data_IF_072356144032
#
_entry.id   IF_072356144032
#
_cell.length_a   1.000
_cell.length_b   1.000
_cell.length_c   1.000
_cell.angle_alpha   90.00
_cell.angle_beta   90.00
_cell.angle_gamma   90.00
#
_symmetry.space_group_name_H-M   'P 1'
#
loop_
_entity.id
_entity.type
_entity.pdbx_description
1 polymer ?
#
# COMPACT_ATOMS: atom_id res chain seq x y z
N UNK A 1 10.79 1.86 15.69
CA UNK A 1 10.47 0.70 16.36
C UNK A 1 10.55 0.41 17.81
N UNK A 2 11.76 0.30 18.71
CA UNK A 2 11.70 0.76 20.32
C UNK A 2 10.39 1.39 20.73
N UNK A 3 9.65 2.53 20.37
CA UNK A 3 8.53 3.39 20.66
C UNK A 3 7.43 2.27 19.93
N UNK A 4 7.08 1.24 19.34
CA UNK A 4 6.19 0.28 19.03
C UNK A 4 6.12 -0.62 19.84
N UNK A 5 7.01 -1.22 20.15
CA UNK A 5 7.02 -2.08 21.21
C UNK A 5 7.15 -1.58 22.42
N UNK A 6 7.15 -0.61 23.30
CA UNK A 6 6.76 -0.40 24.24
C UNK A 6 5.58 0.47 24.45
N UNK A 7 4.69 0.07 23.49
CA UNK A 7 3.18 0.36 23.51
C UNK A 7 2.40 -0.77 23.44
N UNK A 8 2.92 -2.01 22.84
CA UNK A 8 2.57 -3.15 22.93
C UNK A 8 2.56 -3.48 21.91
N UNK A 9 3.06 -3.13 20.57
CA UNK A 9 3.09 -3.66 19.20
C UNK A 9 3.53 -4.77 19.23
N UNK A 10 2.89 -5.86 18.33
CA UNK A 10 3.59 -6.86 18.06
C UNK A 10 4.23 -6.74 16.64
N UNK A 11 5.21 -7.10 16.47
CA UNK A 11 6.04 -7.07 15.13
C UNK A 11 5.84 -8.43 14.55
N UNK A 12 5.08 -8.04 13.17
CA UNK A 12 4.78 -9.61 12.32
C UNK A 12 5.71 -9.36 11.49
N UNK A 13 5.91 -8.90 10.30
CA UNK A 13 7.32 -9.25 9.36
C UNK A 13 7.47 -7.53 8.57
N UNK A 14 8.83 -7.84 7.64
CA UNK A 14 9.28 -6.71 7.00
C UNK A 14 10.06 -7.48 5.68
N UNK A 15 10.01 -5.98 4.63
CA UNK A 15 10.84 -6.44 3.38
C UNK A 15 10.44 -5.53 2.65
N UNK A 16 11.39 -6.03 1.38
CA UNK A 16 11.21 -5.05 0.25
C UNK A 16 9.87 -5.86 -0.64
N UNK A 17 9.08 -4.39 -0.44
CA UNK A 17 7.60 -4.71 -1.37
C UNK A 17 7.91 -4.14 -2.73
N UNK A 18 7.30 -5.36 -3.21
CA UNK A 18 6.75 -4.68 -5.28
C UNK A 18 5.58 -4.93 -5.41
N UNK A 19 4.89 -3.61 -5.73
CA UNK A 19 3.12 -3.84 -6.54
C UNK A 19 3.36 -3.65 -7.46
N UNK A 20 2.84 -4.90 -8.44
CA UNK A 20 2.29 -4.56 -9.96
C UNK A 20 1.03 -4.38 -10.09
N UNK A 21 0.58 -3.10 -10.48
CA UNK A 21 -0.74 -2.66 -10.78
C UNK A 21 -1.12 -3.63 -12.25
N UNK A 22 -1.79 -3.83 -12.48
CA UNK A 22 -2.42 -4.25 -13.33
C UNK A 22 -3.64 -3.76 -14.37
N UNK A 23 -3.70 -3.29 -15.63
CA UNK A 23 -4.86 -3.09 -16.40
C UNK A 23 -5.02 -2.90 -17.50
N UNK A 24 -5.91 -3.15 -18.73
CA UNK A 24 -5.85 -3.12 -20.12
C UNK A 24 -5.52 -1.96 -20.85
N UNK A 25 -4.93 -1.97 -21.95
CA UNK A 25 -4.65 -0.63 -22.48
C UNK A 25 -5.90 0.41 -22.77
N UNK A 26 -7.08 0.19 -22.70
CA UNK A 26 -8.39 1.04 -22.26
C UNK A 26 -7.86 1.41 -20.65
N UNK A 27 -7.42 1.32 -19.80
CA UNK A 27 -7.74 1.52 -18.48
C UNK A 27 -9.27 1.25 -17.96
N UNK A 28 -9.75 0.41 -18.30
CA UNK A 28 -11.11 -0.15 -17.83
C UNK A 28 -11.18 -0.20 -16.42
N UNK A 29 -10.20 -1.41 -15.62
CA UNK A 29 -10.05 -1.13 -14.16
C UNK A 29 -9.57 -0.21 -13.93
N UNK A 30 -8.71 0.86 -13.89
CA UNK A 30 -8.42 2.09 -13.52
C UNK A 30 -9.84 3.27 -13.60
N UNK A 31 -10.73 3.24 -14.96
CA UNK A 31 -11.44 3.96 -14.86
C UNK A 31 -12.94 3.71 -14.00
N UNK A 32 -13.07 2.43 -13.49
CA UNK A 32 -13.93 1.76 -12.56
C UNK A 32 -13.43 2.24 -11.01
N UNK A 33 -12.15 3.26 -10.62
CA UNK A 33 -11.59 3.27 -9.35
C UNK A 33 -11.36 1.81 -8.95
N UNK A 34 -11.16 1.06 -9.83
CA UNK A 34 -10.73 -0.64 -9.12
C UNK A 34 -9.05 -0.25 -9.19
N UNK A 35 -8.47 -1.73 -8.45
CA UNK A 35 -7.51 -1.98 -8.63
C UNK A 35 -6.78 -3.57 -8.91
N UNK A 36 -6.12 -4.19 -9.72
CA UNK A 36 -5.71 -5.53 -10.23
C UNK A 36 -4.21 -5.53 -9.56
N UNK A 37 -3.66 -6.37 -8.63
CA UNK A 37 -2.50 -6.00 -8.28
C UNK A 37 -1.44 -7.31 -7.55
N UNK A 38 -0.60 -7.74 -8.44
CA UNK A 38 0.42 -8.44 -7.66
C UNK A 38 1.01 -8.03 -7.03
N UNK A 39 1.27 -8.19 -5.34
CA UNK A 39 2.07 -7.99 -4.62
C UNK A 39 3.47 -8.75 -4.30
N UNK A 40 4.78 -8.41 -4.45
CA UNK A 40 5.60 -9.75 -3.97
C UNK A 40 6.42 -8.62 -2.30
N UNK A 41 5.99 -9.60 -1.45
CA UNK A 41 7.14 -8.98 -0.12
C UNK A 41 7.98 -10.37 0.52
N UNK A 42 9.22 -10.25 -0.35
CA UNK A 42 10.49 -11.67 0.05
C UNK A 42 9.85 -12.14 -1.02
N UNK A 43 9.87 -14.31 -0.88
CA UNK A 43 9.27 -14.71 -1.44
C UNK A 43 7.89 -14.72 -1.61
N UNK A 44 6.63 -14.61 -0.62
CA UNK A 44 5.82 -14.27 -0.69
C UNK A 44 4.86 -13.62 -2.05
N UNK A 45 3.91 -14.07 -2.46
CA UNK A 45 3.06 -13.42 -3.41
C UNK A 45 1.66 -13.12 -3.54
N UNK A 46 0.94 -12.44 -3.63
CA UNK A 46 -0.40 -12.18 -3.19
C UNK A 46 -0.86 -11.43 -4.69
N UNK A 47 -1.86 -11.55 -5.29
CA UNK A 47 -2.95 -11.25 -5.60
C UNK A 47 -3.79 -10.52 -4.95
N UNK A 48 -4.27 -9.28 -5.79
CA UNK A 48 -5.63 -8.28 -4.80
C UNK A 48 -6.20 -7.80 -5.88
N UNK A 49 -7.45 -7.83 -5.13
CA UNK A 49 -8.50 -6.93 -6.55
C UNK A 49 -9.39 -5.92 -5.18
N UNK A 50 -9.19 -4.56 -5.58
CA UNK A 50 -9.93 -3.72 -4.80
C UNK A 50 -10.47 -2.92 -5.38
N UNK A 51 -12.03 -2.74 -4.88
CA UNK A 51 -12.78 -2.17 -5.39
C UNK A 51 -12.47 -0.30 -5.38
N UNK A 52 -13.82 0.05 -5.65
CA UNK A 52 -14.01 1.66 -6.07
C UNK A 52 -13.78 2.06 -4.28
N UNK A 53 -12.95 3.44 -3.64
CA UNK A 53 -12.57 3.55 -2.14
C UNK A 53 -13.84 4.70 -2.20
N UNK A 54 -14.72 4.12 -0.68
CA UNK A 54 -15.48 4.77 -0.78
C UNK A 54 -15.05 5.78 0.68
N UNK A 55 -15.97 7.00 1.09
CA UNK A 55 -15.88 7.52 2.24
C UNK A 55 -16.62 7.40 3.26
N UNK A 56 -16.85 6.63 4.30
CA UNK A 56 -18.11 6.25 5.58
C UNK A 56 -17.44 6.90 6.62
N UNK A 57 -18.22 7.73 7.53
CA UNK A 57 -17.92 8.45 8.92
C UNK A 57 -16.38 9.12 8.80
N UNK A 58 -15.90 9.58 7.81
CA UNK A 58 -14.20 9.98 7.58
C UNK A 58 -13.48 8.77 7.12
N UNK A 59 -13.75 7.46 7.41
CA UNK A 59 -13.28 6.35 7.08
C UNK A 59 -13.12 6.21 5.51
N UNK A 60 -11.69 5.45 4.98
CA UNK A 60 -11.57 5.27 3.70
C UNK A 60 -11.76 3.37 3.54
N UNK A 61 -13.42 2.91 3.12
CA UNK A 61 -13.69 1.51 3.06
C UNK A 61 -13.34 1.36 1.72
N UNK A 62 -13.27 0.07 1.28
CA UNK A 62 -13.38 -0.36 0.10
C UNK A 62 -13.63 -2.00 0.26
N UNK A 63 -13.97 -2.91 -0.69
CA UNK A 63 -14.38 -3.96 -1.20
C UNK A 63 -13.19 -4.29 -1.49
N UNK A 64 -12.56 -5.78 -1.02
CA UNK A 64 -11.11 -6.05 -1.10
C UNK A 64 -11.05 -7.49 -1.14
N UNK A 65 -10.58 -8.02 -2.12
CA UNK A 65 -10.70 -9.51 -1.77
C UNK A 65 -8.72 -9.63 -2.65
N UNK A 66 -8.32 -10.77 -1.58
CA UNK A 66 -6.97 -10.85 -1.78
C UNK A 66 -6.64 -12.89 -1.20
N UNK A 67 -5.52 -13.04 -2.37
CA UNK A 67 -5.13 -14.09 -2.24
C UNK A 67 -3.42 -14.53 -2.43
N UNK A 68 -3.19 -15.34 -1.90
CA UNK A 68 -2.09 -16.22 -1.80
C UNK A 68 -1.73 -16.95 -3.12
N UNK A 69 -0.64 -16.27 -3.69
CA UNK A 69 -0.41 -17.09 -5.36
C UNK A 69 1.26 -17.94 -4.85
N UNK A 70 1.18 -19.04 -5.60
CA UNK A 70 2.07 -19.81 -4.99
C UNK A 70 3.50 -19.32 -6.62
N UNK A 71 2.94 -18.73 -7.44
CA UNK A 71 4.08 -17.90 -8.43
C UNK A 71 3.32 -16.74 -8.70
N UNK A 72 3.80 -15.89 -8.23
CA UNK A 72 3.52 -14.32 -8.77
C UNK A 72 3.93 -13.81 -10.67
N UNK A 73 5.39 -14.57 -10.48
CA UNK A 73 5.52 -14.26 -12.12
C UNK A 73 4.65 -15.18 -13.05
N UNK A 74 4.44 -15.98 -12.54
CA UNK A 74 3.76 -16.94 -14.23
C UNK A 74 2.06 -16.15 -14.14
N UNK A 75 1.39 -15.85 -12.87
CA UNK A 75 0.22 -14.70 -12.65
C UNK A 75 0.66 -13.64 -13.38
N UNK A 76 1.20 -12.60 -13.23
CA UNK A 76 1.70 -11.40 -14.17
C UNK A 76 1.69 -12.19 -15.51
N UNK A 77 2.74 -12.88 -15.80
CA UNK A 77 2.48 -13.65 -17.69
C UNK A 77 1.31 -14.02 -18.36
N UNK A 78 0.41 -14.38 -17.60
CA UNK A 78 -0.99 -14.98 -17.62
C UNK A 78 -1.99 -13.73 -17.64
N UNK A 79 -1.27 -12.51 -16.98
CA UNK A 79 -1.95 -10.87 -17.21
C UNK A 79 -1.76 -10.37 -18.55
N UNK A 80 -0.54 -10.81 -18.67
CA UNK A 80 0.32 -10.27 -19.85
C UNK A 80 -0.23 -11.20 -21.47
N UNK A 81 -0.65 -12.41 -21.11
CA UNK A 81 -1.42 -13.28 -22.56
C UNK A 81 -2.68 -12.65 -22.67
N UNK A 82 -3.34 -12.15 -21.36
CA UNK A 82 -4.75 -11.80 -21.56
C UNK A 82 -4.78 -10.30 -22.21
N UNK A 83 -3.83 -9.34 -22.46
CA UNK A 83 -3.70 -8.36 -23.12
C UNK A 83 -3.92 -7.35 -22.13
N UNK A 84 -3.07 -7.54 -20.70
CA UNK A 84 -3.16 -6.68 -19.75
C UNK A 84 -1.78 -6.38 -19.80
N UNK A 85 -1.49 -5.04 -19.48
CA UNK A 85 -0.26 -4.36 -18.93
C UNK A 85 0.18 -4.07 -17.37
N UNK A 86 1.46 -3.58 -16.81
CA UNK A 86 1.54 -3.13 -15.41
C UNK A 86 1.24 -1.54 -16.12
N UNK A 87 0.61 -1.02 -15.41
CA UNK A 87 0.05 0.54 -15.03
C UNK A 87 1.04 0.89 -14.50
N UNK A 88 1.15 0.47 -13.54
CA UNK A 88 1.47 1.14 -11.89
C UNK A 88 2.39 0.02 -11.28
N UNK A 89 3.65 0.47 -10.75
CA UNK A 89 4.63 -0.24 -10.05
C UNK A 89 5.06 0.60 -8.76
N UNK A 90 5.29 -0.07 -7.48
CA UNK A 90 5.88 0.49 -6.37
C UNK A 90 6.64 -0.73 -5.46
N UNK A 91 7.89 0.12 -5.39
CA UNK A 91 9.06 -0.41 -4.63
C UNK A 91 8.79 0.01 -3.35
N UNK A 92 9.24 -0.54 -2.19
CA UNK A 92 8.99 0.58 -0.74
C UNK A 92 9.49 -0.95 0.22
N UNK A 93 10.52 -0.37 1.04
CA UNK A 93 10.38 -1.05 2.61
C UNK A 93 9.28 -0.92 3.20
N UNK A 94 8.82 -2.14 3.62
CA UNK A 94 7.54 -2.06 4.78
C UNK A 94 7.83 -2.90 6.14
N UNK A 95 7.75 -2.48 7.29
CA UNK A 95 7.24 -2.94 8.50
C UNK A 95 6.05 -3.08 8.82
N UNK A 96 5.49 -4.58 9.46
CA UNK A 96 3.71 -4.41 9.70
C UNK A 96 4.30 -4.99 11.01
N UNK A 97 3.21 -4.73 11.87
CA UNK A 97 3.10 -4.22 13.35
C UNK A 97 1.18 -4.73 13.46
N UNK A 98 1.10 -5.39 14.37
CA UNK A 98 0.04 -5.55 15.11
C UNK A 98 -0.43 -4.72 16.32
N UNK A 99 -1.36 -3.68 16.50
CA UNK A 99 -1.24 -3.25 17.86
C UNK A 99 -2.58 -2.73 18.28
N UNK A 100 -3.44 -3.29 19.09
CA UNK A 100 -5.07 -3.49 19.58
C UNK A 100 -5.52 -3.81 18.59
N UNK A 101 -5.68 -4.69 18.05
CA UNK A 101 -6.35 -5.40 16.51
C UNK A 101 -6.46 -4.45 15.35
N UNK A 102 -5.36 -3.40 15.00
CA UNK A 102 -5.26 -2.91 14.02
C UNK A 102 -3.86 -3.23 13.33
N UNK A 103 -3.75 -2.99 12.29
CA UNK A 103 -2.44 -3.42 11.52
C UNK A 103 -1.98 -2.24 11.60
N UNK A 104 -0.71 -1.49 11.77
CA UNK A 104 0.06 -1.03 11.60
C UNK A 104 1.20 -1.01 10.30
N UNK A 105 1.16 -0.27 9.22
CA UNK A 105 1.99 -0.75 8.18
C UNK A 105 3.17 0.57 8.17
N UNK A 106 4.14 0.50 8.06
CA UNK A 106 5.23 1.83 8.20
C UNK A 106 5.98 1.35 5.84
N UNK A 107 6.09 2.57 5.92
CA UNK A 107 6.49 2.31 4.25
C UNK A 107 7.36 3.78 3.61
N UNK A 108 8.48 2.95 3.33
CA UNK A 108 9.76 4.16 2.95
C UNK A 108 9.96 3.70 1.83
N UNK A 109 9.88 4.49 0.85
CA UNK A 109 9.76 4.99 -0.24
C UNK A 109 11.26 5.13 -0.87
N UNK A 110 11.84 4.84 -2.17
CA UNK A 110 12.94 5.20 -2.65
C UNK A 110 13.65 7.03 -3.00
N UNK A 111 12.09 7.64 -2.63
CA UNK A 111 12.58 9.20 -2.60
C UNK A 111 11.41 10.16 -2.74
N UNK A 112 10.60 9.76 -1.03
CA UNK A 112 9.07 9.97 -1.00
C UNK A 112 9.23 10.41 1.15
N UNK A 113 8.06 10.47 1.02
CA UNK A 113 8.16 10.83 2.97
C UNK A 113 7.89 9.35 3.12
N UNK A 114 8.57 8.84 4.04
CA UNK A 114 8.00 7.84 5.04
C UNK A 114 6.74 8.06 5.79
N UNK A 115 5.84 6.88 5.12
CA UNK A 115 4.36 7.25 5.80
C UNK A 115 3.68 5.80 6.31
N UNK A 116 2.82 6.01 7.26
CA UNK A 116 2.31 5.11 8.19
C UNK A 116 0.98 5.21 7.84
N UNK A 117 0.30 3.84 7.47
CA UNK A 117 -0.70 3.11 7.17
C UNK A 117 -1.63 2.48 8.30
N UNK A 118 -2.69 2.83 8.60
CA UNK A 118 -3.22 1.96 10.07
C UNK A 118 -4.55 1.38 9.45
N UNK A 119 -4.99 -0.11 9.53
CA UNK A 119 -6.21 -0.25 9.31
C UNK A 119 -6.40 -1.33 10.35
N UNK A 120 -7.82 -1.05 10.30
CA UNK A 120 -8.77 -1.74 11.99
C UNK A 120 -9.97 -1.61 11.45
N UNK A 121 -10.76 -1.22 12.44
CA UNK A 121 -12.04 -1.37 12.97
C UNK A 121 -12.22 0.45 13.54
N UNK A 122 -13.23 1.05 13.08
CA UNK A 122 -12.58 2.32 13.15
C UNK A 122 -12.58 2.74 14.61
N UNK A 123 -13.24 2.10 15.59
CA UNK A 123 -13.04 2.16 17.10
C UNK A 123 -11.45 1.82 17.68
N UNK A 124 -11.47 0.85 17.27
CA UNK A 124 -9.88 0.36 17.47
C UNK A 124 -8.51 1.43 16.37
N UNK A 125 -9.03 1.70 15.37
CA UNK A 125 -8.11 3.06 14.61
C UNK A 125 -8.08 4.40 15.74
N UNK A 126 -9.30 4.32 16.35
CA UNK A 126 -9.26 5.77 17.21
C UNK A 126 -8.39 5.31 18.49
N UNK A 127 -8.77 4.10 19.60
CA UNK A 127 -7.66 3.75 20.54
C UNK A 127 -6.59 4.22 20.28
N UNK A 128 -6.16 3.20 18.44
CA UNK A 128 -4.70 3.16 18.42
C UNK A 128 -3.79 4.74 17.81
N UNK A 129 -4.61 5.58 17.54
CA UNK A 129 -4.12 6.94 17.20
C UNK A 129 -3.50 7.53 18.72
N UNK A 130 -4.46 7.16 19.94
CA UNK A 130 -3.97 8.07 20.61
C UNK A 130 -3.17 6.95 21.85
N UNK A 131 -2.91 5.34 21.38
CA UNK A 131 -2.25 4.57 21.93
C UNK A 131 -0.16 5.35 21.22
N UNK A 132 -0.68 5.77 20.00
CA UNK A 132 0.50 6.33 19.17
C UNK A 132 1.14 8.00 19.49
N UNK A 133 -0.11 8.12 20.48
CA UNK A 133 0.01 10.00 20.96
C UNK A 133 0.39 10.67 19.78
N UNK A 134 -0.60 10.48 18.43
CA UNK A 134 -1.03 11.31 17.43
C UNK A 134 -2.58 11.71 17.62
N UNK A 135 -2.94 12.35 16.63
CA UNK A 135 -4.42 13.11 16.27
C UNK A 135 -4.74 12.65 14.78
N UNK A 136 -6.12 12.49 15.32
CA UNK A 136 -6.80 11.99 14.01
C UNK A 136 -6.90 12.61 12.94
N UNK A 137 -5.99 14.24 13.07
CA UNK A 137 -5.83 15.00 11.52
C UNK A 137 -4.68 14.59 11.26
N UNK A 138 -3.75 13.65 12.02
CA UNK A 138 -2.40 12.83 11.11
C UNK A 138 -2.78 12.41 10.04
N UNK A 139 -3.97 11.37 10.11
CA UNK A 139 -4.01 10.58 9.48
C UNK A 139 -5.44 10.63 8.40
N UNK A 140 -4.33 10.95 7.08
CA UNK A 140 -5.38 11.65 5.52
C UNK A 140 -5.96 10.03 4.91
N UNK A 141 -6.98 10.81 4.15
CA UNK A 141 -7.71 9.64 3.37
C UNK A 141 -7.38 9.50 2.54
N UNK A 142 -6.12 10.17 1.68
CA UNK A 142 -5.51 10.35 0.66
C UNK A 142 -4.87 8.87 0.08
N UNK A 143 -4.49 9.07 -1.28
CA UNK A 143 -3.82 8.22 -1.69
C UNK A 143 -2.20 8.61 -2.14
N UNK A 144 -1.85 7.92 -2.34
CA UNK A 144 -0.25 7.62 -2.65
C UNK A 144 0.41 8.99 -3.58
N UNK A 145 -0.65 8.97 -4.67
CA UNK A 145 -0.35 10.69 -5.53
C UNK A 145 -1.03 11.83 -5.14
N UNK A 146 -1.52 12.38 -3.74
CA UNK A 146 -1.39 13.07 -3.18
C UNK A 146 -0.56 13.32 -2.23
N UNK A 147 0.45 12.28 -1.63
CA UNK A 147 1.77 12.50 -0.75
C UNK A 147 2.76 12.99 -2.01
N UNK A 148 2.66 11.75 -3.06
CA UNK A 148 3.76 12.27 -4.36
C UNK A 148 3.53 13.80 -4.46
N UNK A 149 2.79 13.97 -4.90
CA UNK A 149 2.34 16.02 -5.02
C UNK A 149 2.92 16.93 -4.18
N UNK A 150 2.53 16.33 -2.64
CA UNK A 150 3.03 16.84 -1.33
C UNK A 150 4.40 17.48 -1.07
N UNK A 151 4.99 16.05 -1.58
CA UNK A 151 5.99 15.99 -1.32
C UNK A 151 7.39 16.52 -2.51
N UNK A 152 6.79 16.70 -3.47
CA UNK A 152 7.11 17.78 -5.06
C UNK A 152 7.29 19.08 -4.29
N UNK A 153 6.01 19.37 -4.00
CA UNK A 153 5.82 20.59 -3.55
C UNK A 153 6.31 21.28 -2.61
N UNK A 154 6.76 20.64 -1.56
CA UNK A 154 7.58 21.04 0.00
C UNK A 154 8.97 20.94 -0.23
N UNK A 155 9.75 19.73 -1.15
CA UNK A 155 11.27 19.68 -1.03
C UNK A 155 11.14 20.15 -2.22
N UNK A 156 10.84 20.58 -3.47
CA UNK A 156 11.27 20.85 -5.08
C UNK A 156 11.67 19.51 -5.09
N UNK A 157 11.93 18.15 -4.77
CA UNK A 157 12.42 17.32 -5.65
C UNK A 157 11.11 16.07 -6.15
N UNK A 158 11.74 16.00 -7.52
CA UNK A 158 10.77 14.57 -8.12
C UNK A 158 10.06 13.59 -6.92
N UNK A 159 9.12 13.04 -6.79
CA UNK A 159 9.03 12.07 -5.96
C UNK A 159 9.15 10.56 -6.65
N UNK A 160 9.93 9.62 -6.37
CA UNK A 160 9.40 7.80 -6.50
C UNK A 160 9.74 7.21 -5.70
N UNK A 161 8.94 6.44 -6.51
CA UNK A 161 8.05 5.51 -5.67
C UNK A 161 8.56 3.78 -6.36
N UNK A 162 9.76 3.85 -7.15
CA UNK A 162 9.88 2.37 -7.68
C UNK A 162 11.32 2.94 -8.25
N UNK A 163 12.01 2.03 -7.45
CA UNK A 163 13.47 1.69 -8.65
C UNK A 163 13.55 1.79 -10.02
N UNK A 164 13.90 2.81 -10.88
CA UNK A 164 13.47 3.03 -12.01
C UNK A 164 14.80 1.90 -12.76
N UNK A 165 15.24 1.38 -12.05
CA UNK A 165 16.75 0.31 -13.07
C UNK A 165 16.54 -1.09 -13.01
N UNK A 166 15.15 -1.50 -12.60
CA UNK A 166 14.59 -2.94 -13.20
C UNK A 166 13.71 -2.83 -14.24
N UNK A 167 14.38 -3.45 -15.03
CA UNK A 167 13.42 -3.60 -16.42
C UNK A 167 12.30 -4.60 -15.79
N UNK A 168 11.07 -3.92 -15.97
CA UNK A 168 9.86 -4.45 -15.92
C UNK A 168 9.56 -5.44 -17.56
N UNK A 169 9.62 -6.68 -16.59
CA UNK A 169 9.81 -7.70 -17.17
C UNK A 169 9.31 -8.07 -18.89
#
# INVERSE_FOLDING_TARGET
KKKLESIGAVFIKKGLQRDFSFDFPDGRIWNKKETLRVRFIGEEAVLSWKGKKEIIDGYKVRDEEEVKIQDGKKMMSVFEKLGMRVRYRRDLNVEYYELNECILRTEVYPQMFDLVELEGTPEKMEETIKLLNMERKDFLKEGINYFMRLFEKETGKKAKICDSNENLL
#
